data_IF_013218620955
#
_entry.id   IF_013218620955
#
_cell.length_a   1.000
_cell.length_b   1.000
_cell.length_c   1.000
_cell.angle_alpha   90.00
_cell.angle_beta   90.00
_cell.angle_gamma   90.00
#
_symmetry.space_group_name_H-M   'P 1'
#
loop_
_entity.id
_entity.type
_entity.pdbx_description
1 polymer ?
#
# COMPACT_ATOMS: atom_id res chain seq x y z
N UNK A 1 -3.26 -15.74 19.49
CA UNK A 1 -4.18 -14.91 18.41
C UNK A 1 -3.12 -15.56 17.67
N UNK A 2 -3.94 -16.32 16.70
CA UNK A 2 -3.31 -17.40 15.71
C UNK A 2 -3.45 -17.05 14.29
N UNK A 3 -2.26 -16.79 13.72
CA UNK A 3 -2.25 -16.61 12.31
C UNK A 3 -2.09 -17.67 11.07
N UNK A 4 -3.01 -18.03 10.56
CA UNK A 4 -3.30 -19.45 9.60
C UNK A 4 -3.02 -18.70 8.14
N UNK A 5 -1.70 -19.23 8.29
CA UNK A 5 -1.61 -19.31 6.04
C UNK A 5 -1.43 -20.52 5.63
N UNK A 6 -2.22 -20.43 4.55
CA UNK A 6 -2.89 -21.60 4.18
C UNK A 6 -2.46 -21.01 2.49
N UNK A 7 -1.32 -22.40 1.91
CA UNK A 7 -1.68 -23.35 1.13
C UNK A 7 -0.87 -22.89 -0.46
N UNK A 8 -0.13 -24.13 -0.58
CA UNK A 8 0.24 -23.81 -2.04
C UNK A 8 -0.94 -24.62 -2.86
N UNK A 9 -0.91 -24.02 -3.93
CA UNK A 9 -1.68 -24.74 -4.80
C UNK A 9 -1.14 -24.59 -6.25
N UNK A 10 -1.28 -26.10 -7.13
CA UNK A 10 -0.58 -26.30 -8.42
C UNK A 10 -1.87 -26.19 -9.09
N UNK A 11 -1.38 -25.67 -10.51
CA UNK A 11 -3.21 -25.23 -11.50
C UNK A 11 -2.62 -26.52 -12.21
N UNK A 12 -3.81 -27.09 -12.72
CA UNK A 12 -4.21 -28.21 -13.14
C UNK A 12 -5.49 -27.44 -14.40
N UNK A 13 -5.30 -27.65 -15.36
CA UNK A 13 -5.50 -26.77 -17.16
C UNK A 13 -6.77 -26.64 -17.06
N UNK A 14 -6.50 -25.24 -17.29
CA UNK A 14 -8.05 -24.21 -18.35
C UNK A 14 -8.80 -23.99 -17.73
N UNK A 15 -8.44 -22.56 -17.31
CA UNK A 15 -9.34 -21.21 -17.42
C UNK A 15 -8.92 -19.96 -17.57
N UNK A 16 -9.21 -19.10 -18.50
CA UNK A 16 -8.96 -17.55 -18.55
C UNK A 16 -7.85 -17.20 -18.19
N UNK A 17 -6.63 -16.53 -19.36
CA UNK A 17 -5.55 -15.93 -19.05
C UNK A 17 -6.02 -14.49 -18.66
N UNK A 18 -5.51 -14.25 -17.66
CA UNK A 18 -5.60 -12.29 -17.81
C UNK A 18 -4.25 -12.01 -18.04
N UNK A 19 -3.95 -11.28 -18.82
CA UNK A 19 -2.75 -10.89 -19.31
C UNK A 19 -2.10 -10.30 -18.05
N UNK A 20 -0.23 -11.53 -17.83
CA UNK A 20 0.04 -11.09 -16.79
C UNK A 20 1.33 -10.19 -17.35
N UNK A 21 1.45 -9.76 -17.21
CA UNK A 21 2.79 -8.52 -16.91
C UNK A 21 3.41 -8.53 -15.23
N UNK A 22 4.66 -8.22 -15.40
CA UNK A 22 5.55 -8.58 -14.56
C UNK A 22 5.26 -7.77 -13.35
N UNK A 23 4.46 -8.77 -12.18
CA UNK A 23 4.54 -8.65 -10.60
C UNK A 23 4.07 -8.00 -9.31
N UNK A 24 2.92 -6.96 -10.13
CA UNK A 24 2.14 -6.60 -8.98
C UNK A 24 0.73 -6.62 -8.65
N UNK A 25 -0.12 -7.47 -9.44
CA UNK A 25 -1.69 -7.33 -9.02
C UNK A 25 -2.49 -8.21 -9.16
N UNK A 26 -2.11 -9.90 -8.50
CA UNK A 26 -2.90 -10.88 -8.38
C UNK A 26 -3.21 -11.15 -6.91
N UNK A 27 -2.81 -11.25 -5.19
CA UNK A 27 -3.34 -11.71 -4.83
C UNK A 27 -3.59 -10.68 -4.32
N UNK A 28 -3.83 -9.20 -3.78
CA UNK A 28 -4.52 -8.05 -3.35
C UNK A 28 -6.07 -7.92 -3.67
N UNK A 29 -6.34 -8.29 -4.93
CA UNK A 29 -7.58 -8.02 -5.59
C UNK A 29 -8.56 -8.97 -5.50
N UNK A 30 -8.13 -9.93 -4.97
CA UNK A 30 -9.08 -11.28 -4.70
C UNK A 30 -9.66 -11.35 -3.19
N UNK A 31 -9.13 -11.42 -2.46
CA UNK A 31 -8.69 -11.14 -0.64
C UNK A 31 -9.79 -10.02 -0.18
N UNK A 32 -9.96 -8.70 -1.25
CA UNK A 32 -10.70 -7.17 -0.84
C UNK A 32 -11.95 -7.88 -1.26
N UNK A 33 -12.20 -8.45 -2.60
CA UNK A 33 -13.61 -8.62 -2.99
C UNK A 33 -14.16 -9.60 -2.31
N UNK A 34 -13.04 -11.27 -1.52
CA UNK A 34 -13.74 -12.02 -0.72
C UNK A 34 -14.29 -11.50 0.37
N UNK A 35 -13.98 -10.50 0.96
CA UNK A 35 -14.29 -10.56 2.61
C UNK A 35 -15.75 -9.53 2.03
N UNK A 36 -15.75 -8.74 0.90
CA UNK A 36 -16.83 -7.73 0.99
C UNK A 36 -17.99 -8.47 0.61
N UNK A 37 -19.30 -8.90 1.02
CA UNK A 37 -20.85 -9.25 0.52
C UNK A 37 -21.33 -8.45 0.02
N UNK A 38 -20.91 -7.20 0.02
CA UNK A 38 -21.57 -6.40 -0.52
C UNK A 38 -21.05 -5.43 -1.67
N UNK A 39 -21.93 -6.10 -2.83
CA UNK A 39 -21.53 -5.27 -4.34
C UNK A 39 -21.38 -4.11 -4.74
N UNK A 40 -21.93 -3.11 -3.99
CA UNK A 40 -21.35 -1.28 -3.72
C UNK A 40 -20.07 -1.50 -3.30
N UNK A 41 -19.94 -2.33 -1.94
CA UNK A 41 -18.29 -1.91 -1.46
C UNK A 41 -17.08 -2.56 -2.57
N UNK A 42 -18.11 -3.50 -3.44
CA UNK A 42 -16.81 -4.66 -4.57
C UNK A 42 -16.17 -3.66 -5.81
N UNK A 43 -17.90 -3.01 -6.04
CA UNK A 43 -17.45 -1.77 -7.26
C UNK A 43 -16.58 -0.65 -6.40
N UNK A 44 -17.15 0.12 -5.35
CA UNK A 44 -16.37 1.42 -5.29
C UNK A 44 -14.88 0.74 -4.21
N UNK A 45 -14.24 -0.50 -4.28
CA UNK A 45 -12.48 -1.00 -4.17
C UNK A 45 -12.31 -1.21 -5.72
N UNK A 46 -13.22 -1.45 -6.79
CA UNK A 46 -12.84 -1.99 -8.23
C UNK A 46 -12.27 -0.10 -8.26
N UNK A 47 -12.79 0.63 -7.91
CA UNK A 47 -12.97 1.98 -8.56
C UNK A 47 -11.55 2.92 -8.00
N UNK A 48 -11.33 2.49 -6.41
CA UNK A 48 -10.31 2.64 -6.23
C UNK A 48 -8.94 2.23 -6.71
N UNK A 49 -8.97 1.26 -7.07
CA UNK A 49 -7.99 0.32 -7.68
C UNK A 49 -7.73 0.92 -9.07
N UNK A 50 -8.81 1.09 -9.59
CA UNK A 50 -8.51 1.87 -11.05
C UNK A 50 -7.90 3.44 -11.11
N UNK A 51 -8.12 3.76 -9.86
CA UNK A 51 -7.80 5.05 -9.64
C UNK A 51 -6.06 5.41 -8.63
N UNK A 52 -5.55 3.82 -8.33
CA UNK A 52 -4.43 3.85 -7.74
C UNK A 52 -3.62 4.77 -7.59
N UNK A 53 -3.01 4.71 -9.18
CA UNK A 53 -2.38 6.05 -9.64
C UNK A 53 -2.35 7.65 -9.05
N UNK A 54 -3.79 7.77 -8.24
CA UNK A 54 -3.87 9.09 -7.79
C UNK A 54 -3.32 9.26 -6.61
N UNK A 55 -3.97 7.93 -5.93
CA UNK A 55 -3.88 7.96 -4.56
C UNK A 55 -2.42 7.79 -4.39
N UNK A 56 -1.18 7.25 -5.15
CA UNK A 56 -0.20 7.29 -5.12
C UNK A 56 0.80 8.84 -5.23
N UNK A 57 -0.14 9.29 -6.28
CA UNK A 57 0.43 10.61 -6.16
C UNK A 57 -0.10 11.96 -4.57
N UNK A 58 -1.24 11.15 -4.19
CA UNK A 58 -1.36 12.15 -2.97
C UNK A 58 -0.86 11.79 -1.45
N UNK A 59 -0.14 10.85 -1.18
CA UNK A 59 0.27 9.91 -0.34
C UNK A 59 1.87 10.38 -0.74
N UNK A 60 1.95 10.41 -2.15
CA UNK A 60 3.69 11.32 -2.19
C UNK A 60 3.44 12.82 -1.85
N UNK A 61 2.73 13.63 -2.14
CA UNK A 61 2.30 15.09 -1.61
C UNK A 61 2.61 15.26 -0.21
N UNK A 62 1.44 14.40 0.45
CA UNK A 62 1.50 14.14 1.91
C UNK A 62 2.69 13.72 2.74
N UNK A 63 3.75 12.51 2.48
CA UNK A 63 4.79 12.38 2.76
C UNK A 63 6.30 13.48 2.33
N UNK A 64 5.62 14.11 1.08
CA UNK A 64 6.63 15.45 0.96
C UNK A 64 6.30 16.35 2.14
N UNK A 65 5.33 16.89 1.87
CA UNK A 65 5.28 17.75 2.98
C UNK A 65 5.33 17.55 4.50
N UNK A 66 4.90 15.98 5.03
CA UNK A 66 5.50 15.60 6.08
C UNK A 66 7.09 15.47 6.33
N UNK A 67 7.82 15.16 5.43
CA UNK A 67 9.27 15.51 5.63
C UNK A 67 9.54 16.95 6.01
N UNK A 68 9.36 17.57 5.00
CA UNK A 68 9.70 19.45 5.51
C UNK A 68 8.77 19.88 6.99
N UNK A 69 8.00 19.58 7.03
CA UNK A 69 7.16 19.81 8.08
C UNK A 69 7.48 19.09 9.90
N UNK A 70 7.89 17.95 9.59
CA UNK A 70 7.56 16.81 10.96
C UNK A 70 8.35 15.72 10.20
N UNK A 71 10.10 16.00 9.86
CA UNK A 71 11.17 14.93 9.71
C UNK A 71 10.74 13.98 10.93
N UNK A 72 10.56 14.33 12.00
CA UNK A 72 11.10 13.45 13.23
C UNK A 72 9.93 11.96 13.15
N UNK A 73 8.73 11.97 12.73
CA UNK A 73 8.02 11.08 12.36
C UNK A 73 8.34 9.68 11.14
N UNK A 74 9.21 10.77 10.10
CA UNK A 74 9.78 9.84 9.58
C UNK A 74 10.92 8.92 9.46
N UNK A 75 12.08 9.35 10.34
CA UNK A 75 13.22 9.13 10.97
C UNK A 75 13.52 7.75 11.21
N UNK A 76 12.15 6.77 11.54
CA UNK A 76 12.11 5.18 11.70
C UNK A 76 12.22 4.53 10.21
N UNK A 77 11.21 5.34 9.32
CA UNK A 77 11.20 4.94 8.11
C UNK A 77 12.71 5.40 7.06
N UNK A 78 12.65 6.38 7.33
CA UNK A 78 14.52 6.94 6.81
C UNK A 78 15.44 7.16 7.60
N UNK A 79 16.17 6.63 8.38
CA UNK A 79 17.70 6.19 9.08
C UNK A 79 18.25 7.83 8.46
N UNK A 80 18.05 7.18 7.29
CA UNK A 80 19.21 8.36 6.58
C UNK A 80 19.02 10.11 6.91
N UNK A 81 17.67 10.38 7.83
CA UNK A 81 17.17 11.53 7.92
C UNK A 81 18.01 12.26 8.89
N UNK A 82 18.74 11.18 10.22
CA UNK A 82 19.60 11.69 10.99
C UNK A 82 20.73 11.87 10.85
N UNK A 83 21.40 11.51 10.17
CA UNK A 83 22.59 11.72 9.19
C UNK A 83 22.08 13.00 8.31
N UNK A 84 22.37 14.61 8.29
CA UNK A 84 22.16 15.56 7.59
C UNK A 84 23.12 15.26 5.77
N UNK A 85 22.53 13.79 5.35
CA UNK A 85 22.73 13.61 4.18
C UNK A 85 21.92 14.28 3.02
N UNK A 86 22.43 15.12 2.05
CA UNK A 86 21.75 15.78 1.31
C UNK A 86 20.61 14.19 0.37
N UNK A 87 19.74 13.39 1.10
CA UNK A 87 19.25 12.31 0.19
C UNK A 87 17.71 13.43 -0.54
N UNK A 88 17.18 14.01 -1.67
CA UNK A 88 15.93 14.40 -1.79
C UNK A 88 14.82 13.62 -1.35
N UNK A 89 14.07 14.52 -0.89
CA UNK A 89 12.64 13.76 -0.78
C UNK A 89 11.92 12.73 -2.06
N UNK A 90 12.46 13.65 -2.83
CA UNK A 90 12.24 12.51 -4.03
C UNK A 90 13.05 10.90 -4.70
N UNK A 91 13.83 11.85 -4.00
CA UNK A 91 14.73 9.83 -3.64
C UNK A 91 14.25 9.42 -2.16
N UNK A 92 13.57 9.52 -1.45
CA UNK A 92 13.47 9.03 -0.46
C UNK A 92 11.78 8.25 -0.76
N UNK A 93 10.70 9.27 -1.69
CA UNK A 93 9.89 8.39 -2.38
C UNK A 93 10.30 6.79 -3.20
N UNK A 94 11.07 7.44 -4.26
CA UNK A 94 11.19 6.15 -4.92
C UNK A 94 12.34 5.63 -4.10
N UNK A 95 12.77 5.57 -3.10
CA UNK A 95 13.26 4.33 -2.57
C UNK A 95 12.02 3.14 -1.90
N UNK A 96 10.92 3.61 -1.72
CA UNK A 96 9.45 3.04 -1.38
C UNK A 96 9.12 2.17 -2.66
N UNK A 97 8.69 0.61 -1.74
CA UNK A 97 7.60 0.15 -2.76
C UNK A 97 6.45 -0.51 -2.44
N UNK A 98 5.14 -0.29 -3.15
CA UNK A 98 4.05 -0.52 -2.06
C UNK A 98 3.98 -2.20 -2.13
N UNK A 99 4.07 -2.54 -0.64
CA UNK A 99 3.82 -3.78 -0.26
C UNK A 99 2.68 -4.39 -0.28
N UNK A 100 1.65 -3.40 0.21
CA UNK A 100 -0.08 -4.62 0.71
C UNK A 100 -1.25 -3.49 0.34
N UNK A 101 -2.02 -3.99 -0.12
CA UNK A 101 -3.68 -3.19 -0.17
C UNK A 101 -4.33 -4.06 0.66
N UNK A 102 -4.83 -3.40 1.08
CA UNK A 102 -5.80 -4.28 2.56
C UNK A 102 -7.33 -3.16 2.57
N UNK A 103 -7.92 -3.91 3.07
CA UNK A 103 -9.29 -3.28 3.55
C UNK A 103 -9.83 -3.36 4.79
N UNK A 104 -10.42 -2.93 5.31
CA UNK A 104 -10.95 -2.99 7.19
C UNK A 104 -12.37 -3.38 6.80
N UNK A 105 -13.16 -4.36 7.72
CA UNK A 105 -14.80 -4.42 7.88
C UNK A 105 -15.47 -2.66 7.85
N UNK A 106 -14.41 -1.76 8.26
CA UNK A 106 -14.93 -0.20 7.60
C UNK A 106 -15.09 0.70 6.41
N UNK A 107 -14.52 -0.55 5.82
CA UNK A 107 -14.39 0.28 4.59
C UNK A 107 -12.87 1.34 4.38
N UNK A 108 -12.06 1.23 4.75
CA UNK A 108 -11.01 1.71 4.91
C UNK A 108 -9.95 1.11 3.95
N UNK A 109 -9.72 1.78 2.97
CA UNK A 109 -8.33 0.95 2.23
C UNK A 109 -6.79 1.49 2.83
N UNK A 110 -6.23 0.29 2.98
CA UNK A 110 -4.56 0.80 3.53
C UNK A 110 -3.28 0.47 2.78
N UNK A 111 -2.58 1.45 2.23
CA UNK A 111 -1.64 0.97 1.33
C UNK A 111 -0.76 1.17 2.14
N UNK A 112 0.16 0.02 2.40
CA UNK A 112 1.37 -0.14 2.85
C UNK A 112 2.59 -0.09 2.11
N UNK A 113 3.52 0.91 2.15
CA UNK A 113 4.50 1.06 1.71
C UNK A 113 6.26 1.01 2.57
N UNK A 114 6.78 -0.16 2.42
CA UNK A 114 8.24 -0.09 2.38
C UNK A 114 9.41 -0.05 1.94
N UNK A 115 10.32 0.25 2.21
CA UNK A 115 11.86 0.57 1.60
C UNK A 115 11.83 -0.62 0.71
N UNK A 116 12.51 -0.39 -0.94
CA UNK A 116 12.63 -1.31 -1.46
C UNK A 116 13.58 -2.48 -1.21
N UNK A 117 13.63 -3.41 -1.57
CA UNK A 117 14.33 -4.44 -0.59
C UNK A 117 14.51 -4.95 0.59
N UNK A 118 13.65 -4.38 1.34
CA UNK A 118 13.24 -4.53 2.96
C UNK A 118 12.24 -5.50 3.09
N UNK A 119 12.65 -6.45 3.36
CA UNK A 119 12.10 -8.02 4.09
C UNK A 119 11.11 -7.62 5.23
N UNK A 120 11.81 -6.77 6.07
CA UNK A 120 11.68 -6.37 7.29
C UNK A 120 11.85 -5.29 7.90
N UNK A 121 11.01 -4.11 8.95
CA UNK A 121 11.26 -2.68 8.87
C UNK A 121 9.74 -1.75 8.95
N UNK A 122 10.27 -0.93 9.35
CA UNK A 122 8.88 0.23 9.59
C UNK A 122 7.78 0.64 8.09
N UNK A 123 6.80 1.05 8.41
CA UNK A 123 6.31 1.01 7.02
C UNK A 123 5.62 2.38 7.04
N UNK A 124 5.65 2.77 6.05
CA UNK A 124 4.78 3.83 5.70
C UNK A 124 3.08 3.46 5.28
N UNK A 125 2.24 3.69 6.27
CA UNK A 125 0.71 3.11 6.04
C UNK A 125 0.06 4.33 5.82
N UNK A 126 -0.73 4.67 4.74
CA UNK A 126 -1.60 5.54 4.03
C UNK A 126 -2.97 4.76 3.99
N UNK A 127 -4.05 5.69 5.10
CA UNK A 127 -5.44 4.97 5.28
C UNK A 127 -6.16 6.07 4.14
N UNK A 128 -6.78 5.23 3.30
CA UNK A 128 -8.02 5.71 2.48
C UNK A 128 -9.67 5.59 3.01
N UNK A 129 -10.49 6.35 2.50
CA UNK A 129 -11.52 5.97 2.37
C UNK A 129 -11.87 5.10 0.71
N UNK A 130 -12.78 4.36 0.52
CA UNK A 130 -13.40 3.88 -0.77
C UNK A 130 -13.51 4.86 -1.58
N UNK A 131 -13.83 5.83 -0.99
CA UNK A 131 -14.20 7.17 -2.53
C UNK A 131 -13.11 8.24 -2.49
N UNK A 132 -11.46 7.70 -2.36
CA UNK A 132 -10.13 7.84 -2.50
C UNK A 132 -9.84 8.98 -1.73
N UNK A 133 -10.67 9.48 -0.52
CA UNK A 133 -10.45 10.67 0.31
C UNK A 133 -8.93 9.85 1.03
N UNK A 134 -7.88 10.77 1.46
CA UNK A 134 -6.98 10.20 2.52
C UNK A 134 -7.63 10.50 3.96
N UNK A 135 -7.60 9.11 4.84
CA UNK A 135 -7.99 9.43 6.19
C UNK A 135 -6.73 9.83 7.23
N UNK A 136 -5.36 9.34 6.90
CA UNK A 136 -4.30 9.85 7.29
C UNK A 136 -2.89 8.67 7.04
N UNK A 137 -1.85 8.92 7.24
CA UNK A 137 -0.48 8.53 6.93
C UNK A 137 0.40 8.30 7.95
N UNK A 138 0.35 7.57 8.41
CA UNK A 138 1.19 6.55 9.59
C UNK A 138 2.58 5.90 9.76
N UNK A 139 3.96 5.82 10.31
CA UNK A 139 4.96 5.24 10.19
C UNK A 139 4.69 4.31 10.86
N UNK A 140 4.94 2.86 10.57
CA UNK A 140 4.40 1.83 11.69
C UNK A 140 5.35 0.81 11.81
N UNK A 141 6.12 0.37 13.12
CA UNK A 141 7.11 -0.17 13.61
C UNK A 141 7.31 -1.78 12.30
#
# INVERSE_FOLDING_TARGET
METTAFGTIRLEDGQAMLPVGPGLLRPAGLDLLATVGDRAAMTAAAAFLDALPRHLETVRGHLLDGLDTEPARYAGLFPELACKSAVSADALWNSLALQSVWTDDTGTVTLDFAVDGAEQGPTLSAAFALDGTLKGLAVRP
#
